data_IF_237426658677
#
_entry.id   IF_237426658677
#
_cell.length_a   1.000
_cell.length_b   1.000
_cell.length_c   1.000
_cell.angle_alpha   90.00
_cell.angle_beta   90.00
_cell.angle_gamma   90.00
#
_symmetry.space_group_name_H-M   'P 1'
#
loop_
_entity.id
_entity.type
_entity.pdbx_description
1 polymer ?
#
# COMPACT_ATOMS: atom_id res chain seq x y z
N UNK A 1 -14.33 21.42 -8.68
CA UNK A 1 -13.74 21.05 -7.25
C UNK A 1 -14.02 19.32 -7.52
N UNK A 2 -12.58 19.13 -6.58
CA UNK A 2 -12.11 17.85 -6.46
C UNK A 2 -13.64 17.01 -5.53
N UNK A 3 -14.16 15.75 -6.47
CA UNK A 3 -14.90 15.02 -5.65
C UNK A 3 -14.33 13.66 -4.92
N UNK A 4 -15.25 12.89 -3.60
CA UNK A 4 -14.74 11.92 -2.80
C UNK A 4 -14.26 11.30 -3.61
N UNK A 5 -15.17 10.50 -4.86
CA UNK A 5 -14.62 9.70 -5.91
C UNK A 5 -13.69 9.44 -6.16
N UNK A 6 -13.38 10.74 -7.23
CA UNK A 6 -12.04 11.17 -7.89
C UNK A 6 -10.74 11.00 -6.69
N UNK A 7 -10.84 11.34 -5.56
CA UNK A 7 -9.79 11.32 -4.83
C UNK A 7 -9.42 9.91 -4.03
N UNK A 8 -10.70 8.98 -4.25
CA UNK A 8 -10.36 7.68 -3.47
C UNK A 8 -9.69 7.01 -4.69
N UNK A 9 -9.94 7.20 -6.07
CA UNK A 9 -9.64 6.58 -7.56
C UNK A 9 -8.62 7.08 -7.94
N UNK A 10 -7.68 7.97 -7.29
CA UNK A 10 -6.63 8.40 -7.22
C UNK A 10 -5.77 8.30 -6.91
N UNK A 11 -5.76 8.04 -5.34
CA UNK A 11 -5.48 7.21 -4.32
C UNK A 11 -5.15 5.61 -4.53
N UNK A 12 -6.31 4.98 -5.09
CA UNK A 12 -6.15 3.44 -6.07
C UNK A 12 -5.39 3.39 -6.76
N UNK A 13 -5.15 4.07 -7.83
CA UNK A 13 -4.61 4.05 -9.00
C UNK A 13 -2.98 4.80 -8.41
N UNK A 14 -2.44 5.02 -7.36
CA UNK A 14 -1.17 5.43 -6.81
C UNK A 14 -0.63 4.43 -5.99
N UNK A 15 -1.74 3.56 -5.49
CA UNK A 15 -1.17 1.64 -5.25
C UNK A 15 -0.67 1.17 -6.30
N UNK A 16 -1.60 1.47 -7.10
CA UNK A 16 -1.52 0.58 -8.71
C UNK A 16 -0.01 0.77 -8.86
N UNK A 17 0.71 1.96 -8.86
CA UNK A 17 1.80 2.32 -9.08
C UNK A 17 3.18 1.69 -8.17
N UNK A 18 2.52 1.90 -6.84
CA UNK A 18 3.36 1.38 -5.45
C UNK A 18 3.24 -0.41 -6.20
N UNK A 19 2.17 -0.97 -6.44
CA UNK A 19 2.66 -2.27 -6.48
C UNK A 19 3.54 -2.58 -7.71
N UNK A 20 3.32 -2.01 -8.75
CA UNK A 20 4.62 -1.94 -10.26
C UNK A 20 6.00 -1.72 -9.45
N UNK A 21 6.47 -0.84 -8.57
CA UNK A 21 7.73 -0.38 -8.13
C UNK A 21 7.60 -1.60 -6.96
N UNK A 22 7.23 -1.78 -6.19
CA UNK A 22 7.27 -2.71 -5.08
C UNK A 22 7.30 -4.72 -5.93
N UNK A 23 6.83 -4.59 -7.00
CA UNK A 23 7.13 -5.63 -8.03
C UNK A 23 8.44 -5.32 -8.60
N UNK A 24 9.02 -4.54 -8.97
CA UNK A 24 10.52 -4.34 -9.72
C UNK A 24 11.42 -4.55 -8.53
N UNK A 25 11.27 -3.65 -7.47
CA UNK A 25 11.97 -3.71 -6.59
C UNK A 25 12.24 -5.34 -6.34
N UNK A 26 11.28 -6.18 -5.65
CA UNK A 26 11.19 -7.96 -5.78
C UNK A 26 11.88 -8.98 -6.19
N UNK A 27 11.89 -8.15 -7.93
CA UNK A 27 12.79 -8.92 -9.12
C UNK A 27 13.87 -8.83 -8.79
N UNK A 28 14.51 -7.98 -8.59
CA UNK A 28 15.73 -7.26 -8.57
C UNK A 28 16.63 -7.32 -7.42
N UNK A 29 16.02 -7.39 -6.07
CA UNK A 29 16.60 -6.98 -5.23
C UNK A 29 17.76 -7.79 -4.70
N UNK A 30 18.07 -9.23 -5.44
CA UNK A 30 19.11 -9.92 -5.05
C UNK A 30 20.28 -10.04 -6.28
N UNK A 31 20.16 -9.44 -7.27
CA UNK A 31 20.99 -8.68 -8.28
C UNK A 31 21.49 -7.51 -7.75
N UNK A 32 22.31 -7.24 -6.79
CA UNK A 32 22.91 -5.75 -6.35
C UNK A 32 24.05 -5.68 -7.47
N UNK A 33 24.16 -4.35 -8.58
CA UNK A 33 25.22 -4.02 -8.75
C UNK A 33 26.75 -3.61 -8.24
N UNK A 34 26.24 -3.27 -6.88
CA UNK A 34 27.68 -3.60 -6.17
C UNK A 34 28.29 -4.78 -5.22
N UNK A 35 29.02 -5.26 -5.76
CA UNK A 35 29.89 -6.31 -5.12
C UNK A 35 29.72 -6.89 -4.01
N UNK A 36 29.75 -5.29 -2.85
CA UNK A 36 29.74 -5.32 -1.72
C UNK A 36 28.30 -6.58 -0.87
N UNK A 37 27.30 -6.01 -1.83
CA UNK A 37 25.85 -5.77 -1.39
C UNK A 37 25.85 -7.13 -2.06
N UNK A 38 26.31 -7.64 -2.89
CA UNK A 38 25.97 -8.81 -3.68
C UNK A 38 26.76 -10.00 -2.56
N UNK A 39 27.66 -9.50 -1.59
CA UNK A 39 28.12 -10.51 -0.49
C UNK A 39 27.47 -10.38 0.44
N UNK A 40 26.84 -9.59 0.94
CA UNK A 40 25.40 -9.47 1.55
C UNK A 40 24.24 -10.40 1.21
N UNK A 41 23.84 -10.31 0.16
CA UNK A 41 22.88 -11.04 -0.66
C UNK A 41 23.25 -12.85 -0.35
N UNK A 42 24.50 -12.98 -1.09
CA UNK A 42 24.95 -14.66 -1.11
C UNK A 42 24.92 -14.51 0.80
N UNK A 43 25.08 -14.10 1.79
CA UNK A 43 24.90 -14.55 3.18
C UNK A 43 23.81 -14.90 3.74
N UNK A 44 22.70 -13.61 3.01
CA UNK A 44 21.07 -13.94 3.48
C UNK A 44 20.51 -15.10 2.77
N UNK A 45 21.17 -15.66 1.72
CA UNK A 45 20.79 -16.50 1.16
C UNK A 45 21.73 -18.14 1.48
N UNK A 46 22.19 -17.97 2.54
CA UNK A 46 23.63 -19.04 2.93
C UNK A 46 22.99 -20.00 3.99
N UNK A 47 22.48 -19.06 4.77
CA UNK A 47 22.00 -19.42 6.33
C UNK A 47 20.49 -19.49 6.50
N UNK A 48 20.27 -20.62 7.02
CA UNK A 48 19.00 -20.59 7.82
C UNK A 48 18.78 -20.20 9.14
N UNK A 49 17.52 -20.22 9.76
CA UNK A 49 17.90 -19.87 11.34
C UNK A 49 16.48 -20.05 11.54
N UNK A 50 16.18 -21.17 12.82
CA UNK A 50 15.17 -21.73 13.64
C UNK A 50 14.43 -20.31 14.22
N UNK A 51 12.98 -20.54 13.36
CA UNK A 51 12.20 -19.10 14.33
C UNK A 51 10.87 -19.78 13.80
N UNK A 52 10.46 -19.80 15.83
CA UNK A 52 8.38 -19.98 15.57
C UNK A 52 8.36 -21.52 14.96
N UNK A 53 9.50 -22.49 15.04
CA UNK A 53 9.25 -23.76 14.30
C UNK A 53 9.02 -24.09 13.04
N UNK A 54 9.84 -23.13 11.97
CA UNK A 54 9.88 -22.79 10.68
C UNK A 54 11.76 -22.82 10.21
N UNK A 55 12.43 -23.56 9.81
CA UNK A 55 14.03 -23.04 9.12
C UNK A 55 13.73 -22.42 8.05
N UNK A 56 14.30 -21.07 8.11
CA UNK A 56 14.33 -20.64 7.17
C UNK A 56 15.61 -19.75 6.81
N UNK A 57 15.70 -19.27 5.57
CA UNK A 57 17.14 -18.05 5.54
C UNK A 57 16.41 -16.68 5.28
N UNK A 58 17.11 -15.56 5.92
CA UNK A 58 16.74 -14.20 5.54
C UNK A 58 16.55 -13.92 4.54
N UNK A 59 16.84 -14.73 3.13
CA UNK A 59 15.99 -14.00 2.15
C UNK A 59 14.82 -14.78 1.64
N UNK A 60 14.44 -16.14 2.73
CA UNK A 60 13.46 -16.35 2.37
C UNK A 60 11.95 -15.59 2.92
N UNK A 61 12.84 -14.82 4.25
CA UNK A 61 11.92 -14.35 5.44
C UNK A 61 11.54 -13.11 4.18
N UNK A 62 12.67 -12.66 3.41
CA UNK A 62 12.36 -11.10 2.67
C UNK A 62 11.29 -11.13 1.51
N UNK A 63 11.46 -12.00 0.77
CA UNK A 63 10.81 -12.53 0.10
C UNK A 63 9.39 -13.07 0.25
N UNK A 64 9.23 -13.66 1.43
CA UNK A 64 7.75 -13.78 1.86
C UNK A 64 7.06 -12.62 2.39
N UNK A 65 7.88 -11.73 3.13
CA UNK A 65 7.28 -10.16 3.46
C UNK A 65 6.58 -9.27 2.29
N UNK A 66 7.86 -9.57 0.91
CA UNK A 66 7.55 -8.48 0.04
C UNK A 66 5.99 -9.36 -1.08
N UNK A 67 6.18 -10.60 -1.02
CA UNK A 67 4.46 -11.35 -1.74
C UNK A 67 3.48 -10.92 -0.52
N UNK A 68 3.55 -10.56 0.79
CA UNK A 68 2.59 -10.50 1.42
C UNK A 68 2.24 -8.99 1.29
N UNK A 69 2.76 -7.91 1.18
CA UNK A 69 2.62 -6.72 0.66
C UNK A 69 2.02 -6.57 -0.63
N UNK A 70 2.21 -7.30 -1.70
CA UNK A 70 2.22 -7.77 -2.96
C UNK A 70 0.29 -7.34 -2.35
N UNK A 71 -0.01 -8.50 -1.77
CA UNK A 71 -1.03 -9.00 -1.00
C UNK A 71 -2.30 -8.23 -0.39
N UNK A 72 -1.50 -6.96 0.04
CA UNK A 72 -1.62 -6.00 1.03
C UNK A 72 -2.06 -5.26 -0.06
N UNK A 73 -1.49 -4.26 -1.12
CA UNK A 73 -1.59 -3.47 -1.93
C UNK A 73 -2.62 -3.76 -3.02
N UNK A 74 -3.00 -5.11 -3.17
CA UNK A 74 -3.95 -5.47 -4.25
C UNK A 74 -5.31 -5.65 -3.21
N UNK A 75 -5.22 -6.05 -2.50
CA UNK A 75 -6.67 -5.74 -1.40
C UNK A 75 -6.87 -3.90 -1.13
N UNK A 76 -5.78 -3.43 -0.94
CA UNK A 76 -6.00 -2.15 -0.37
C UNK A 76 -6.83 -1.45 -1.94
N UNK A 77 -6.50 -1.48 -3.24
CA UNK A 77 -6.60 -1.40 -4.55
C UNK A 77 -8.38 -1.49 -4.50
N UNK A 78 -8.74 -3.15 -4.24
CA UNK A 78 -9.87 -3.19 -4.63
C UNK A 78 -10.58 -2.67 -3.25
N UNK A 79 -10.74 -2.79 -2.51
CA UNK A 79 -11.32 -2.26 -1.58
C UNK A 79 -11.46 -0.33 -1.94
N UNK A 80 -10.59 0.02 -2.37
CA UNK A 80 -10.58 1.39 -2.54
C UNK A 80 -11.47 1.51 -3.57
N UNK A 81 -11.10 0.83 -4.98
CA UNK A 81 -12.25 0.92 -5.68
C UNK A 81 -13.45 0.79 -5.76
N UNK A 82 -13.82 -0.58 -4.91
CA UNK A 82 -15.43 -0.69 -4.24
C UNK A 82 -15.86 0.09 -3.51
N UNK A 83 -15.56 0.98 -3.02
CA UNK A 83 -15.47 2.14 -1.30
C UNK A 83 -16.10 3.85 -3.03
N UNK A 84 -15.47 3.58 -3.96
CA UNK A 84 -15.27 4.55 -4.97
C UNK A 84 -16.39 4.58 -4.97
N UNK A 85 -16.84 3.29 -5.29
CA UNK A 85 -18.26 2.89 -6.41
C UNK A 85 -19.94 3.52 -5.19
N UNK A 86 -19.76 3.39 -4.16
CA UNK A 86 -20.69 3.54 -3.16
C UNK A 86 -20.31 5.05 -2.12
N UNK A 87 -19.35 5.73 -2.77
CA UNK A 87 -18.67 6.58 -1.87
C UNK A 87 -19.77 8.24 -1.18
N UNK A 88 -20.84 8.04 -2.04
CA UNK A 88 -21.74 9.39 -1.60
C UNK A 88 -23.13 8.68 -1.40
N UNK A 89 -23.28 7.87 -2.01
CA UNK A 89 -24.98 6.84 -1.51
C UNK A 89 -24.43 7.10 -0.14
N UNK A 90 -23.12 6.42 -0.10
CA UNK A 90 -23.47 5.42 1.70
C UNK A 90 -22.12 6.17 2.28
N UNK A 91 -22.14 7.75 2.30
CA UNK A 91 -21.57 8.26 3.30
C UNK A 91 -20.96 7.94 4.30
N UNK A 92 -21.08 7.51 5.47
CA UNK A 92 -21.08 7.17 7.14
C UNK A 92 -20.60 5.92 6.95
N UNK A 93 -20.83 4.96 5.97
CA UNK A 93 -19.89 3.35 5.66
C UNK A 93 -18.83 3.97 4.89
N UNK A 94 -18.63 4.49 4.21
CA UNK A 94 -17.72 4.96 3.44
C UNK A 94 -16.56 5.78 3.74
N UNK A 95 -16.82 6.37 4.56
CA UNK A 95 -16.09 6.91 5.42
C UNK A 95 -15.25 6.45 6.72
N UNK A 96 -16.21 5.74 7.36
CA UNK A 96 -15.59 4.62 8.44
C UNK A 96 -14.56 3.64 7.71
N UNK A 97 -14.68 2.89 6.26
CA UNK A 97 -13.74 2.57 5.98
C UNK A 97 -12.49 3.50 5.42
N UNK A 98 -12.68 4.73 4.92
CA UNK A 98 -11.70 5.20 4.36
C UNK A 98 -11.07 5.79 5.22
N UNK A 99 -11.27 6.22 6.31
CA UNK A 99 -10.40 7.07 7.26
C UNK A 99 -9.15 5.77 7.97
N UNK A 100 -9.92 5.09 8.57
CA UNK A 100 -8.49 3.94 8.99
C UNK A 100 -7.26 3.55 7.38
N UNK A 101 -7.97 3.34 6.42
CA UNK A 101 -7.16 3.55 5.32
C UNK A 101 -5.94 4.20 4.98
N UNK A 102 -6.86 6.14 5.25
CA UNK A 102 -5.79 6.98 5.00
C UNK A 102 -4.91 7.38 6.13
N UNK A 103 -5.49 7.06 7.28
CA UNK A 103 -3.91 6.91 8.54
C UNK A 103 -2.96 6.07 8.12
N UNK A 104 -3.69 5.26 7.96
CA UNK A 104 -2.50 3.79 7.90
C UNK A 104 -1.46 4.19 6.58
N UNK A 105 -1.78 4.33 4.96
CA UNK A 105 -1.12 4.70 4.30
C UNK A 105 -0.20 6.10 4.59
N UNK A 106 -0.64 6.85 5.51
CA UNK A 106 0.03 7.86 6.02
C UNK A 106 1.07 7.71 6.77
N UNK A 107 0.76 6.33 7.69
CA UNK A 107 2.10 6.33 8.29
C UNK A 107 2.92 5.15 7.86
N UNK A 108 2.35 4.55 6.73
CA UNK A 108 3.42 3.53 5.61
C UNK A 108 4.39 4.91 4.69
N UNK A 109 3.80 5.61 4.47
CA UNK A 109 4.68 6.81 3.99
C UNK A 109 5.94 7.09 5.31
N UNK A 110 5.42 7.52 6.54
CA UNK A 110 6.22 7.99 7.36
C UNK A 110 7.61 7.02 7.31
N UNK A 111 7.11 5.69 7.75
CA UNK A 111 7.92 4.49 7.71
C UNK A 111 9.00 4.23 6.53
N UNK A 112 8.13 4.57 5.42
CA UNK A 112 8.93 3.93 4.07
C UNK A 112 9.96 5.64 3.86
N UNK A 113 9.69 6.37 4.37
CA UNK A 113 10.85 8.28 4.67
C UNK A 113 11.83 7.16 5.41
N UNK A 114 11.22 7.13 6.83
CA UNK A 114 12.92 6.93 7.81
C UNK A 114 13.06 5.40 6.79
N UNK A 115 12.88 4.66 6.43
CA UNK A 115 13.49 3.32 6.09
C UNK A 115 13.98 2.34 5.30
N UNK A 116 13.46 3.03 4.27
CA UNK A 116 13.64 2.93 2.54
C UNK A 116 13.92 4.01 1.79
N UNK A 117 12.92 4.67 1.10
CA UNK A 117 13.21 5.60 0.17
C UNK A 117 12.10 6.15 -0.34
N UNK A 118 12.32 8.04 -0.76
CA UNK A 118 11.54 8.97 -0.58
C UNK A 118 10.31 8.78 -2.45
N UNK A 119 11.06 8.41 -2.88
CA UNK A 119 9.52 7.57 -3.87
C UNK A 119 8.51 7.11 -3.04
N UNK A 120 8.35 5.68 -2.87
CA UNK A 120 7.71 4.60 -1.68
C UNK A 120 7.15 5.70 -0.94
N UNK A 121 8.04 6.47 0.06
CA UNK A 121 7.06 7.51 1.11
C UNK A 121 6.41 8.64 0.35
N UNK A 122 6.27 9.29 -0.94
CA UNK A 122 5.65 9.68 -1.71
C UNK A 122 4.27 9.38 -2.57
N UNK A 123 4.69 8.11 -2.64
CA UNK A 123 3.47 7.33 -3.17
C UNK A 123 2.20 7.13 -2.02
N UNK A 124 2.96 6.77 -0.61
CA UNK A 124 2.27 6.37 0.07
C UNK A 124 0.72 7.69 0.98
N UNK A 125 2.52 8.55 1.51
CA UNK A 125 1.49 9.65 1.58
C UNK A 125 0.59 10.30 1.07
N UNK A 126 0.57 10.56 -0.50
CA UNK A 126 0.02 11.18 -1.57
C UNK A 126 -1.46 10.43 -1.06
N UNK A 127 -1.31 8.82 -1.43
CA UNK A 127 -2.53 8.11 -1.36
C UNK A 127 -3.38 8.28 -0.26
N UNK A 128 -2.32 7.97 1.02
CA UNK A 128 -3.30 8.63 2.41
C UNK A 128 -3.68 9.65 2.51
N UNK A 129 -2.85 10.92 2.10
CA UNK A 129 -3.75 12.17 2.24
C UNK A 129 -4.52 12.17 1.28
N UNK A 130 -5.09 12.03 -0.10
CA UNK A 130 -5.78 11.90 -0.87
C UNK A 130 -7.49 10.93 -0.42
N UNK A 131 -7.03 9.88 0.15
CA UNK A 131 -8.15 8.69 0.99
C UNK A 131 -8.39 9.34 2.35
N UNK A 132 -8.07 10.14 2.85
CA UNK A 132 -8.27 11.29 4.06
C UNK A 132 -9.27 12.19 3.62
N UNK A 133 -8.20 12.94 2.74
CA UNK A 133 -9.48 14.10 2.51
C UNK A 133 -10.62 13.88 1.86
N UNK A 134 -10.72 12.44 1.02
CA UNK A 134 -11.84 12.04 0.69
C UNK A 134 -13.07 11.85 1.67
N UNK A 135 -12.61 11.85 2.70
CA UNK A 135 -13.89 11.94 3.96
C UNK A 135 -14.31 13.06 3.95
N UNK A 136 -13.32 14.17 4.37
CA UNK A 136 -13.66 15.36 4.58
C UNK A 136 -14.59 16.40 3.47
N UNK A 137 -14.25 15.88 2.12
CA UNK A 137 -14.82 16.94 1.51
C UNK A 137 -16.16 15.85 0.42
N UNK A 138 -16.31 14.74 1.27
CA UNK A 138 -17.75 14.11 1.15
C UNK A 138 -18.78 14.20 1.34
N UNK A 139 -19.55 14.81 0.44
CA UNK A 139 -20.45 14.96 0.60
C UNK A 139 -22.02 13.99 0.42
N UNK A 140 -22.58 13.86 1.34
CA UNK A 140 -24.17 12.77 1.06
C UNK A 140 -25.18 13.16 -0.26
N UNK A 141 -25.09 12.44 -1.03
CA UNK A 141 -25.97 12.83 -2.30
C UNK A 141 -26.96 12.00 -1.52
N UNK A 142 -28.67 12.81 -1.26
CA UNK A 142 -30.03 12.01 -1.16
C UNK A 142 -30.06 10.71 -2.51
N UNK A 143 -30.07 9.69 -1.84
CA UNK A 143 -30.93 8.92 -2.84
C UNK A 143 -32.00 8.88 -3.40
N UNK A 144 -31.98 8.99 -4.98
CA UNK A 144 -33.44 8.94 -5.58
C UNK A 144 -34.16 7.98 -5.32
N UNK A 145 -35.60 8.01 -4.97
CA UNK A 145 -36.33 6.87 -4.76
C UNK A 145 -36.31 6.20 -3.01
N UNK A 146 -37.29 6.87 -2.54
CA UNK A 146 -37.79 6.04 -1.52
C UNK A 146 -38.38 4.68 -1.64
N UNK A 147 -38.01 3.55 -0.82
CA UNK A 147 -38.70 2.25 -0.22
C UNK A 147 -40.24 2.39 -1.27
#
# INVERSE_FOLDING_TARGET
MISSKMLVRISAALIVVHLLGHTIGHLTWDEPEDPKMGAVVKVMKSYSADFMGASKTMAEYYNGYSIMIFGLFIMTILLLWSISGFVTEQKDIANKLLLPIGVIYILFGVVEFVYFFPFAAGISLCSGLCTTLAVFVNKKVPYPFPE
#
